data_IF_945292720560
#
_entry.id   IF_945292720560
#
_cell.length_a   1.000
_cell.length_b   1.000
_cell.length_c   1.000
_cell.angle_alpha   90.00
_cell.angle_beta   90.00
_cell.angle_gamma   90.00
#
_symmetry.space_group_name_H-M   'P 1'
#
loop_
_entity.id
_entity.type
_entity.pdbx_description
1 polymer ?
#
# COMPACT_ATOMS: atom_id res chain seq x y z
N UNK A 1 20.33 6.20 -0.75
CA UNK A 1 19.27 6.25 -1.05
C UNK A 1 18.50 5.12 -0.72
N UNK A 2 17.47 4.39 -0.31
CA UNK A 2 16.85 3.46 -0.13
C UNK A 2 15.38 3.37 -0.51
N UNK A 3 14.56 2.42 -1.29
CA UNK A 3 13.56 2.50 -1.86
C UNK A 3 13.00 1.35 -1.64
N UNK A 4 11.67 1.30 -1.46
CA UNK A 4 10.63 0.21 -1.65
C UNK A 4 10.50 -0.20 -3.37
N UNK A 5 10.95 -1.52 -3.67
CA UNK A 5 10.58 -2.51 -4.74
C UNK A 5 9.22 -2.12 -5.26
N UNK A 6 8.98 -2.25 -6.75
CA UNK A 6 7.39 -1.96 -7.28
C UNK A 6 6.65 -3.42 -6.89
N UNK A 7 5.43 -2.85 -6.83
CA UNK A 7 4.51 -4.02 -6.48
C UNK A 7 4.17 -5.07 -8.11
N UNK A 8 4.60 -6.60 -7.16
CA UNK A 8 4.56 -7.22 -9.02
C UNK A 8 3.00 -7.29 -9.46
N UNK A 9 2.32 -7.17 -10.60
CA UNK A 9 1.76 -7.32 -11.24
C UNK A 9 0.74 -8.60 -10.39
N UNK A 10 0.88 -9.67 -10.21
CA UNK A 10 0.14 -10.57 -9.40
C UNK A 10 -0.34 -10.22 -8.19
N UNK A 11 -0.19 -9.17 -7.52
CA UNK A 11 -1.22 -8.87 -6.46
C UNK A 11 -1.81 -7.57 -6.77
N UNK A 12 -2.88 -7.90 -6.06
CA UNK A 12 -4.00 -6.73 -5.34
C UNK A 12 -4.54 -6.31 -4.28
N UNK A 13 -4.60 -5.03 -4.34
CA UNK A 13 -5.08 -3.82 -2.62
C UNK A 13 -6.43 -5.08 -2.92
N UNK A 14 -6.46 -5.26 -1.64
CA UNK A 14 -8.06 -6.36 -0.60
C UNK A 14 -8.22 -4.98 0.36
N UNK A 15 -7.98 -4.61 1.01
CA UNK A 15 -7.90 -3.58 1.52
C UNK A 15 -6.95 -2.25 1.37
N UNK A 16 -8.24 -1.46 1.99
CA UNK A 16 -7.15 0.51 2.29
C UNK A 16 -7.79 0.91 2.98
N UNK A 17 -7.05 1.54 4.02
CA UNK A 17 -7.82 2.15 5.01
C UNK A 17 -6.69 4.11 4.95
N UNK A 18 -7.33 4.98 4.87
CA UNK A 18 -7.16 6.40 4.59
C UNK A 18 -7.01 6.93 5.93
N UNK A 19 -6.13 7.48 6.09
CA UNK A 19 -6.17 8.59 7.58
C UNK A 19 -5.58 10.30 7.12
N UNK A 20 -6.16 10.57 7.72
CA UNK A 20 -6.29 12.40 7.88
C UNK A 20 -5.41 13.06 8.74
N UNK A 21 -4.02 13.67 8.95
CA UNK A 21 -3.90 14.45 10.12
C UNK A 21 -2.53 15.36 10.10
N UNK A 22 -1.95 15.01 10.71
CA UNK A 22 -0.79 16.53 10.32
C UNK A 22 0.16 15.80 8.94
N UNK A 23 0.04 14.41 8.96
CA UNK A 23 0.87 14.07 7.95
C UNK A 23 -0.66 12.55 7.72
N UNK A 24 -1.02 12.88 6.23
CA UNK A 24 -1.51 11.48 5.60
C UNK A 24 -0.80 10.31 4.96
N UNK A 25 -1.53 9.36 5.16
CA UNK A 25 -1.31 8.23 5.00
C UNK A 25 -2.02 6.88 5.08
N UNK A 26 -1.87 6.14 4.30
CA UNK A 26 -2.73 4.73 4.08
C UNK A 26 -2.19 3.59 4.54
N UNK A 27 -3.25 2.67 5.28
CA UNK A 27 -2.60 1.21 5.30
C UNK A 27 -3.27 0.20 3.96
N UNK A 28 -1.86 -0.47 3.72
CA UNK A 28 -2.86 -1.32 2.86
C UNK A 28 -2.49 -2.49 2.99
N UNK A 29 -3.42 -3.52 2.23
CA UNK A 29 -3.50 -5.21 2.53
C UNK A 29 -3.32 -5.56 1.05
N UNK A 30 -2.47 -6.20 0.57
CA UNK A 30 -1.98 -6.50 -0.93
C UNK A 30 -2.06 -8.30 -0.61
N UNK A 31 -2.84 -8.78 -1.81
CA UNK A 31 -3.06 -9.71 -2.01
C UNK A 31 -2.84 -10.55 -3.19
N UNK A 32 -1.77 -11.88 -3.67
CA UNK A 32 -1.56 -12.43 -4.19
C UNK A 32 -2.85 -13.23 -4.77
N UNK A 33 -3.03 -12.51 -6.39
CA UNK A 33 -4.05 -13.02 -7.43
C UNK A 33 -3.75 -14.65 -8.05
#
# INVERSE_FOLDING_TARGET
>A
DVYFPEIPSNFRPVFTQDFASNINYSYQIWQKG
#
